data_IF_027579652356
#
_entry.id   IF_027579652356
#
_cell.length_a   1.000
_cell.length_b   1.000
_cell.length_c   1.000
_cell.angle_alpha   90.00
_cell.angle_beta   90.00
_cell.angle_gamma   90.00
#
_symmetry.space_group_name_H-M   'P 1'
#
loop_
_entity.id
_entity.type
_entity.pdbx_description
1 polymer ?
#
# COMPACT_ATOMS: atom_id res chain seq x y z
N UNK A 1 -9.83 -7.80 14.11
CA UNK A 1 -9.01 -7.24 13.20
C UNK A 1 -8.28 -6.79 14.08
N UNK A 2 -6.63 -6.82 13.65
CA UNK A 2 -5.57 -6.07 14.36
C UNK A 2 -5.03 -5.09 13.35
N UNK A 3 -4.82 -3.56 13.93
CA UNK A 3 -4.31 -2.55 12.79
C UNK A 3 -3.11 -2.91 11.62
N UNK A 4 -2.32 -4.02 12.07
CA UNK A 4 -1.45 -4.67 11.11
C UNK A 4 -2.08 -5.26 10.06
N UNK A 5 -3.45 -5.90 10.37
CA UNK A 5 -4.35 -6.82 9.06
C UNK A 5 -5.23 -6.02 8.78
N UNK A 6 -5.80 -5.15 8.73
CA UNK A 6 -6.43 -3.91 8.11
C UNK A 6 -4.97 -3.26 7.01
N UNK A 7 -3.92 -2.85 7.69
CA UNK A 7 -3.20 -2.10 6.66
C UNK A 7 -3.01 -3.13 5.85
N UNK A 8 -2.18 -4.58 6.45
CA UNK A 8 -2.03 -5.37 5.10
C UNK A 8 -3.27 -5.29 4.30
N UNK A 9 -4.15 -5.93 4.19
CA UNK A 9 -5.63 -5.60 3.61
C UNK A 9 -5.70 -4.49 2.23
N UNK A 10 -5.28 -2.95 2.84
CA UNK A 10 -5.43 -2.09 2.24
C UNK A 10 -3.87 -2.38 1.49
N UNK A 11 -2.77 -2.56 1.87
CA UNK A 11 -1.51 -2.61 0.88
C UNK A 11 -1.96 -3.55 -0.45
N UNK A 12 -2.59 -4.75 -0.38
CA UNK A 12 -2.69 -5.76 -1.33
C UNK A 12 -3.43 -5.65 -2.25
N UNK A 13 -5.00 -4.38 -1.79
CA UNK A 13 -5.89 -3.77 -2.49
C UNK A 13 -5.42 -2.95 -3.41
N UNK A 14 -4.55 -2.14 -3.14
CA UNK A 14 -3.38 -0.68 -3.48
C UNK A 14 -2.61 -1.57 -4.55
N UNK A 15 -2.51 -2.23 -4.27
CA UNK A 15 -1.58 -3.47 -5.44
C UNK A 15 -2.04 -3.90 -6.28
N UNK A 16 -3.21 -4.63 -6.52
CA UNK A 16 -4.04 -5.24 -7.25
C UNK A 16 -4.88 -4.41 -8.15
N UNK A 17 -4.78 -2.94 -7.46
CA UNK A 17 -5.81 -1.75 -8.71
C UNK A 17 -4.18 -1.28 -9.27
N UNK A 18 -2.97 -0.73 -8.91
CA UNK A 18 -1.77 -0.39 -10.33
C UNK A 18 -1.64 -1.61 -11.01
N UNK A 19 -1.52 -2.64 -10.20
CA UNK A 19 -1.63 -3.93 -11.84
C UNK A 19 -2.67 -3.53 -12.74
N UNK A 20 -3.74 -3.38 -12.29
CA UNK A 20 -4.57 -3.40 -13.10
C UNK A 20 -4.68 -2.01 -14.28
N UNK A 21 -4.44 -0.89 -13.47
CA UNK A 21 -4.58 0.52 -14.48
C UNK A 21 -2.90 0.36 -15.11
N UNK A 22 -1.73 -0.50 -14.76
CA UNK A 22 -0.55 -0.92 -15.76
C UNK A 22 -0.96 -1.78 -16.84
N UNK A 23 -1.63 -3.00 -16.51
CA UNK A 23 -2.52 -4.08 -17.67
C UNK A 23 -3.01 -2.71 -18.68
N UNK A 24 -3.70 -2.15 -17.88
CA UNK A 24 -5.05 -1.39 -19.04
C UNK A 24 -4.57 -0.77 -19.83
N UNK A 25 -3.02 0.11 -18.94
CA UNK A 25 -2.35 1.46 -19.63
C UNK A 25 -3.15 2.73 -19.75
N UNK A 26 -3.88 2.78 -18.30
CA UNK A 26 -4.47 3.51 -18.18
C UNK A 26 -3.75 4.71 -16.97
N UNK A 27 -4.19 5.89 -17.80
CA UNK A 27 -3.78 7.43 -17.12
C UNK A 27 -2.55 7.50 -16.57
N UNK A 28 -1.41 7.73 -16.57
CA UNK A 28 -0.27 7.87 -15.85
C UNK A 28 -0.37 8.67 -14.56
N UNK A 29 -1.53 9.90 -14.48
CA UNK A 29 -1.65 10.25 -13.26
C UNK A 29 -2.49 9.35 -12.07
N UNK A 30 -3.64 8.42 -12.56
CA UNK A 30 -4.05 7.53 -11.68
C UNK A 30 -3.04 6.85 -10.80
N UNK A 31 -2.25 5.96 -11.91
CA UNK A 31 -0.78 5.82 -11.74
C UNK A 31 0.07 5.89 -10.85
N UNK A 32 0.25 7.33 -10.35
CA UNK A 32 1.02 8.02 -10.12
C UNK A 32 0.78 8.36 -8.36
N UNK A 33 -0.97 8.25 -8.79
CA UNK A 33 -1.73 8.43 -7.21
C UNK A 33 -1.83 7.48 -6.33
N UNK A 34 -1.85 5.99 -6.96
CA UNK A 34 -2.14 4.92 -6.32
C UNK A 34 -0.49 4.48 -6.08
N UNK A 35 0.36 4.88 -6.88
CA UNK A 35 1.94 4.02 -6.28
C UNK A 35 2.19 5.03 -5.07
N UNK A 36 1.95 6.45 -4.92
CA UNK A 36 2.23 7.17 -3.63
C UNK A 36 1.40 6.90 -2.71
N UNK A 37 0.11 6.10 -2.48
CA UNK A 37 -0.61 5.54 -1.59
C UNK A 37 0.28 4.15 -0.62
N UNK A 38 0.48 3.53 -1.96
CA UNK A 38 0.88 2.39 -2.07
C UNK A 38 2.10 2.40 -0.59
N UNK A 39 3.08 3.62 -1.46
CA UNK A 39 4.07 4.12 -0.54
C UNK A 39 4.10 4.39 0.42
N UNK A 40 2.92 5.42 0.74
CA UNK A 40 2.64 5.91 2.36
C UNK A 40 2.05 4.94 3.44
N UNK A 41 1.40 3.69 2.59
CA UNK A 41 1.01 2.34 3.53
C UNK A 41 2.54 1.47 3.97
N UNK A 42 3.33 1.15 3.60
CA UNK A 42 4.19 0.47 3.28
C UNK A 42 5.17 0.93 3.77
N UNK A 43 5.20 2.23 4.65
CA UNK A 43 5.94 3.16 5.28
C UNK A 43 5.43 3.00 6.81
N UNK A 44 4.12 3.16 6.90
CA UNK A 44 3.42 3.02 8.39
C UNK A 44 3.40 1.51 8.11
N UNK A 45 3.29 0.87 7.20
CA UNK A 45 3.65 -1.05 7.98
C UNK A 45 4.62 -1.22 8.71
N UNK A 46 6.30 -0.63 8.24
CA UNK A 46 7.29 -0.56 8.81
C UNK A 46 7.68 0.08 9.86
N UNK A 47 6.88 1.06 10.19
CA UNK A 47 7.04 1.74 11.35
C UNK A 47 6.50 1.33 12.24
N UNK A 48 5.23 0.82 12.16
CA UNK A 48 4.39 -0.47 13.09
C UNK A 48 5.45 -1.77 13.87
N UNK A 49 5.77 -2.28 12.69
CA UNK A 49 6.96 -3.01 12.75
C UNK A 49 8.18 -3.24 13.30
N UNK A 50 8.97 -1.79 13.16
CA UNK A 50 10.17 -1.70 14.19
C UNK A 50 9.56 -1.40 15.10
N UNK A 51 8.66 -0.41 15.39
CA UNK A 51 7.74 0.37 17.03
C UNK A 51 7.79 -1.39 17.91
N UNK A 52 7.36 -2.22 17.06
CA UNK A 52 6.92 -3.78 18.20
C UNK A 52 8.04 -4.72 18.12
N UNK A 53 9.40 -4.21 17.53
CA UNK A 53 9.99 -5.09 17.64
C UNK A 53 11.03 -4.25 18.68
N UNK A 54 10.82 -3.21 19.06
CA UNK A 54 11.91 -2.65 20.03
C UNK A 54 11.33 -2.34 21.34
N UNK A 55 9.89 -3.20 21.85
CA UNK A 55 9.32 -3.18 22.83
C UNK A 55 9.21 -4.52 23.56
#
# INVERSE_FOLDING_TARGET
>A
MGKLEKLNENIESLRRHLNVLIEKNVNDTELLLVSQQLDKLIVEYYSIITKKSAN
#
